data_IF_685834205227
#
_entry.id   IF_685834205227
#
_cell.length_a   1.000
_cell.length_b   1.000
_cell.length_c   1.000
_cell.angle_alpha   90.00
_cell.angle_beta   90.00
_cell.angle_gamma   90.00
#
_symmetry.space_group_name_H-M   'P 1'
#
loop_
_entity.id
_entity.type
_entity.pdbx_description
1 polymer ?
#
# COMPACT_ATOMS: atom_id res chain seq x y z
N UNK A 1 4.84 -42.63 -4.84
CA UNK A 1 5.19 -41.32 -5.18
C UNK A 1 5.72 -40.43 -4.58
N UNK A 2 7.19 -39.74 -5.12
CA UNK A 2 7.90 -39.08 -4.36
C UNK A 2 7.38 -38.13 -3.89
N UNK A 3 7.03 -37.45 -2.67
CA UNK A 3 6.68 -36.26 -2.27
C UNK A 3 7.39 -34.68 -3.17
N UNK A 4 8.43 -35.18 -2.54
CA UNK A 4 9.31 -34.35 -3.64
C UNK A 4 9.17 -33.74 -4.98
N UNK A 5 9.07 -34.93 -5.74
CA UNK A 5 8.87 -34.84 -6.91
C UNK A 5 7.51 -34.02 -7.54
N UNK A 6 6.57 -34.77 -6.32
CA UNK A 6 4.81 -33.81 -6.62
C UNK A 6 4.77 -33.09 -5.85
N UNK A 7 5.76 -32.55 -5.01
CA UNK A 7 5.69 -30.86 -4.64
C UNK A 7 6.45 -30.02 -6.04
N UNK A 8 7.44 -30.24 -6.51
CA UNK A 8 7.81 -29.77 -7.53
C UNK A 8 7.08 -29.58 -8.92
N UNK A 9 6.43 -30.56 -9.24
CA UNK A 9 5.42 -30.98 -10.57
C UNK A 9 4.07 -30.51 -10.12
N UNK A 10 3.99 -29.95 -8.96
CA UNK A 10 2.78 -29.20 -8.71
C UNK A 10 3.15 -27.55 -8.31
N UNK A 11 4.01 -26.93 -9.05
CA UNK A 11 4.53 -25.79 -8.29
C UNK A 11 4.46 -25.00 -6.60
N UNK A 12 3.81 -25.95 -6.15
CA UNK A 12 4.03 -25.81 -5.08
C UNK A 12 4.40 -25.00 -4.00
N UNK A 13 5.90 -25.67 -4.33
CA UNK A 13 7.26 -25.62 -3.67
C UNK A 13 7.17 -24.20 -3.99
N UNK A 14 7.15 -23.47 -5.24
CA UNK A 14 7.12 -22.32 -5.78
C UNK A 14 6.14 -21.64 -4.90
N UNK A 15 5.40 -21.55 -4.96
CA UNK A 15 3.43 -20.81 -4.31
C UNK A 15 4.28 -20.68 -3.23
N UNK A 16 4.49 -21.91 -2.11
CA UNK A 16 5.12 -21.81 -0.70
C UNK A 16 6.46 -20.43 -0.27
N UNK A 17 6.97 -20.71 -1.46
CA UNK A 17 8.50 -19.67 -1.14
C UNK A 17 7.79 -18.29 -1.76
N UNK A 18 7.28 -17.82 -2.23
CA UNK A 18 6.93 -16.78 -2.75
C UNK A 18 5.90 -16.06 -1.35
N UNK A 19 5.16 -17.22 -1.06
CA UNK A 19 4.06 -16.64 0.25
C UNK A 19 5.33 -16.23 1.62
N UNK A 20 6.18 -17.18 1.74
CA UNK A 20 7.47 -16.60 2.47
C UNK A 20 7.95 -15.58 2.37
N UNK A 21 8.16 -15.59 0.91
CA UNK A 21 9.16 -13.74 0.82
C UNK A 21 7.99 -13.00 1.18
N UNK A 22 6.49 -13.16 0.60
CA UNK A 22 5.84 -11.78 1.02
C UNK A 22 5.35 -11.88 2.67
N UNK A 23 5.44 -12.72 3.13
CA UNK A 23 5.35 -12.64 4.70
C UNK A 23 6.77 -11.99 5.91
N UNK A 24 8.12 -12.16 4.71
CA UNK A 24 9.50 -11.25 5.32
C UNK A 24 8.86 -10.30 4.70
N UNK A 25 8.45 -9.52 4.07
CA UNK A 25 8.20 -8.38 3.32
C UNK A 25 7.01 -7.22 4.13
N UNK A 26 6.48 -8.28 5.04
CA UNK A 26 5.10 -7.35 5.75
C UNK A 26 4.16 -7.61 5.16
N UNK A 27 4.17 -8.02 4.66
CA UNK A 27 2.78 -8.36 3.48
C UNK A 27 1.72 -8.74 4.35
N UNK A 28 0.36 -8.12 4.43
CA UNK A 28 -1.18 -8.39 5.37
C UNK A 28 -1.36 -9.82 5.22
N UNK A 29 -1.81 -10.23 6.12
CA UNK A 29 -2.09 -11.51 6.59
C UNK A 29 -3.57 -12.53 5.55
N UNK A 30 -3.88 -11.40 4.70
CA UNK A 30 -5.24 -11.35 3.76
C UNK A 30 -4.42 -11.85 2.76
N UNK A 31 -3.58 -11.20 2.23
CA UNK A 31 -2.79 -12.26 0.87
C UNK A 31 -2.29 -12.79 0.67
N UNK A 32 -1.59 -13.22 1.77
CA UNK A 32 -1.02 -14.85 2.02
C UNK A 32 -1.91 -15.67 1.72
N UNK A 33 -2.96 -15.39 2.72
CA UNK A 33 -4.47 -16.54 2.44
C UNK A 33 -5.17 -16.38 0.95
N UNK A 34 -5.45 -15.41 0.58
CA UNK A 34 -6.20 -15.44 -0.62
C UNK A 34 -5.27 -15.46 -1.77
N UNK A 35 -3.91 -15.19 -1.82
CA UNK A 35 -4.03 -15.33 -2.82
C UNK A 35 -3.45 -16.77 -3.57
N UNK A 36 -3.27 -17.57 -2.53
CA UNK A 36 -3.65 -19.28 -3.25
C UNK A 36 -4.75 -19.26 -3.90
N UNK A 37 -6.21 -18.56 -3.34
CA UNK A 37 -7.40 -18.72 -3.94
C UNK A 37 -7.09 -17.99 -5.16
N UNK A 38 -6.93 -17.79 -6.23
CA UNK A 38 -6.52 -17.03 -7.46
C UNK A 38 -6.75 -17.92 -8.20
N UNK A 39 -6.47 -19.17 -8.53
CA UNK A 39 -6.58 -20.02 -9.20
C UNK A 39 -7.68 -20.31 -9.66
N UNK A 40 -8.79 -20.13 -9.68
CA UNK A 40 -10.22 -19.87 -10.63
C UNK A 40 -10.04 -19.87 -11.78
N UNK A 41 -11.15 -20.56 -12.83
CA UNK A 41 -10.53 -19.97 -14.24
C UNK A 41 -11.36 -18.47 -14.46
N UNK A 42 -11.86 -18.33 -13.42
CA UNK A 42 -12.27 -16.47 -13.45
C UNK A 42 -11.75 -15.79 -13.43
N UNK A 43 -10.38 -15.98 -13.11
CA UNK A 43 -9.24 -15.00 -13.01
C UNK A 43 -8.43 -15.69 -14.36
N UNK A 44 -8.49 -16.35 -14.84
CA UNK A 44 -8.25 -16.43 -16.31
C UNK A 44 -8.39 -15.21 -17.44
N UNK A 45 -9.06 -14.54 -16.90
CA UNK A 45 -9.63 -12.96 -17.67
C UNK A 45 -9.21 -11.83 -16.81
N UNK A 46 -8.45 -10.91 -17.54
CA UNK A 46 -7.75 -9.85 -17.03
C UNK A 46 -9.03 -9.09 -16.10
N UNK A 47 -10.23 -8.28 -16.57
CA UNK A 47 -11.13 -7.93 -16.51
C UNK A 47 -11.40 -8.29 -14.97
N UNK A 48 -11.31 -9.63 -14.54
CA UNK A 48 -11.89 -10.15 -13.41
C UNK A 48 -11.77 -9.92 -12.06
N UNK A 49 -10.14 -9.60 -12.02
CA UNK A 49 -9.26 -9.57 -11.36
C UNK A 49 -9.76 -7.96 -10.93
N UNK A 50 -9.90 -6.80 -11.51
CA UNK A 50 -10.31 -5.24 -10.92
C UNK A 50 -11.93 -5.45 -11.02
N UNK A 51 -12.69 -6.08 -11.26
CA UNK A 51 -14.26 -6.36 -11.06
C UNK A 51 -14.67 -6.09 -10.00
N UNK A 52 -15.48 -5.04 -9.95
CA UNK A 52 -16.38 -4.98 -8.44
C UNK A 52 -17.07 -6.16 -8.10
N UNK A 53 -17.41 -6.92 -6.55
CA UNK A 53 -18.14 -7.20 -6.18
C UNK A 53 -19.20 -7.50 -6.56
N UNK A 54 -20.12 -8.67 -7.59
CA UNK A 54 -21.02 -8.72 -7.88
C UNK A 54 -21.57 -10.27 -7.41
N UNK A 55 -22.85 -10.37 -6.50
CA UNK A 55 -23.45 -11.59 -6.11
C UNK A 55 -24.07 -12.52 -7.04
N UNK A 56 -24.33 -11.74 -8.66
CA UNK A 56 -24.87 -12.27 -9.53
C UNK A 56 -24.42 -12.97 -10.41
N UNK A 57 -22.42 -13.15 -10.11
CA UNK A 57 -21.79 -13.82 -11.19
C UNK A 57 -22.40 -15.18 -10.98
N UNK A 58 -22.55 -16.50 -11.88
CA UNK A 58 -22.66 -17.20 -11.78
C UNK A 58 -21.67 -17.97 -11.00
N UNK A 59 -22.33 -19.18 -9.78
CA UNK A 59 -21.48 -19.78 -9.09
C UNK A 59 -21.19 -19.49 -7.89
N UNK A 60 -22.01 -17.87 -7.90
CA UNK A 60 -21.63 -16.81 -6.56
C UNK A 60 -23.06 -16.68 -6.30
N UNK A 61 -24.30 -16.81 -7.16
CA UNK A 61 -25.24 -16.62 -6.50
C UNK A 61 -25.89 -17.71 -5.82
N UNK A 62 -25.32 -18.99 -6.20
CA UNK A 62 -25.53 -20.59 -6.11
C UNK A 62 -25.43 -20.78 -4.11
N UNK A 63 -24.59 -20.14 -3.58
CA UNK A 63 -23.82 -20.09 -2.62
C UNK A 63 -24.32 -19.07 -1.33
N UNK A 64 -25.24 -17.85 -2.01
CA UNK A 64 -25.83 -16.79 -1.31
C UNK A 64 -27.14 -16.92 -1.52
N UNK A 65 -27.68 -17.03 0.24
CA UNK A 65 -28.84 -17.67 0.15
C UNK A 65 -30.07 -16.07 -0.38
N UNK A 66 -30.92 -16.74 -1.38
CA UNK A 66 -31.57 -15.76 -1.80
C UNK A 66 -32.57 -14.91 -0.71
N UNK A 67 -32.89 -15.52 0.41
CA UNK A 67 -33.52 -14.69 1.77
C UNK A 67 -32.84 -13.53 2.48
N UNK A 68 -33.66 -12.92 2.28
CA UNK A 68 -33.38 -11.03 2.65
C UNK A 68 -32.77 -11.90 4.44
N UNK A 69 -33.30 -12.33 5.13
CA UNK A 69 -32.81 -13.13 6.40
C UNK A 69 -31.14 -14.28 6.67
N UNK A 70 -30.59 -13.83 5.49
CA UNK A 70 -29.55 -14.80 5.05
C UNK A 70 -28.27 -13.42 5.42
N UNK A 71 -28.78 -12.19 6.06
CA UNK A 71 -27.51 -11.64 6.26
C UNK A 71 -26.59 -11.98 7.44
N UNK A 72 -27.10 -13.26 8.28
CA UNK A 72 -25.85 -13.42 8.97
C UNK A 72 -25.57 -14.27 9.09
N UNK A 73 -25.09 -14.90 7.88
CA UNK A 73 -24.20 -15.78 7.56
C UNK A 73 -22.83 -14.91 7.23
N UNK A 74 -21.38 -16.07 7.70
CA UNK A 74 -20.13 -15.21 7.16
C UNK A 74 -20.11 -14.88 6.27
N UNK A 75 -20.91 -16.10 5.06
CA UNK A 75 -20.69 -15.63 3.74
C UNK A 75 -21.48 -14.19 3.59
N UNK A 76 -22.11 -13.66 3.94
CA UNK A 76 -22.52 -12.83 3.82
C UNK A 76 -21.76 -11.55 4.19
N UNK A 77 -22.01 -11.82 5.62
CA UNK A 77 -20.43 -10.92 6.36
C UNK A 77 -19.14 -10.37 5.51
N UNK A 78 -18.55 -11.51 4.68
CA UNK A 78 -17.59 -11.24 3.86
C UNK A 78 -17.65 -10.85 2.19
N UNK A 79 -19.20 -10.81 2.10
CA UNK A 79 -19.07 -10.14 0.55
C UNK A 79 -19.73 -8.77 1.41
N UNK A 80 -20.47 -8.26 2.32
CA UNK A 80 -20.48 -7.42 2.50
C UNK A 80 -19.04 -6.09 3.10
N UNK A 81 -18.18 -7.26 3.58
CA UNK A 81 -17.28 -6.44 4.17
C UNK A 81 -16.10 -5.12 3.67
N UNK A 82 -16.34 -4.23 4.11
CA UNK A 82 -15.23 -3.12 3.24
C UNK A 82 -13.86 -3.58 3.58
N UNK A 83 -13.41 -4.70 4.24
CA UNK A 83 -11.76 -4.67 4.48
C UNK A 83 -11.56 -5.75 3.42
N UNK A 84 -12.35 -6.65 3.11
CA UNK A 84 -11.83 -7.52 2.14
C UNK A 84 -11.69 -6.88 0.69
N UNK A 85 -11.06 -6.96 -0.35
CA UNK A 85 -11.32 -6.18 -1.57
C UNK A 85 -11.75 -7.32 -2.29
N UNK A 86 -12.33 -7.16 -3.86
CA UNK A 86 -13.63 -7.65 -4.63
C UNK A 86 -12.81 -8.63 -4.98
N UNK A 87 -11.58 -9.05 -5.65
CA UNK A 87 -10.76 -10.12 -6.14
C UNK A 87 -10.84 -11.34 -4.66
N UNK A 88 -10.87 -10.74 -3.50
CA UNK A 88 -10.73 -11.66 -2.44
C UNK A 88 -11.94 -12.20 -2.02
N UNK A 89 -13.19 -11.56 -2.17
CA UNK A 89 -14.36 -12.20 -1.83
C UNK A 89 -14.61 -12.98 -3.19
N UNK A 90 -14.19 -12.84 -4.46
CA UNK A 90 -14.65 -13.95 -5.21
C UNK A 90 -13.82 -14.82 -4.78
N UNK A 91 -12.65 -15.50 -4.47
CA UNK A 91 -11.93 -16.26 -4.35
C UNK A 91 -12.24 -17.24 -3.10
N UNK A 92 -12.93 -16.18 -1.57
CA UNK A 92 -13.46 -16.99 -0.87
C UNK A 92 -14.91 -17.81 -1.62
N UNK A 93 -15.84 -17.14 -1.90
CA UNK A 93 -16.91 -17.51 -2.71
C UNK A 93 -16.32 -18.38 -3.45
N UNK A 94 -15.80 -18.86 -4.34
CA UNK A 94 -15.15 -19.84 -5.34
C UNK A 94 -14.99 -21.00 -4.58
N UNK A 95 -14.15 -20.70 -3.29
CA UNK A 95 -14.04 -21.67 -2.12
C UNK A 95 -15.14 -22.84 -1.66
N UNK A 96 -15.49 -21.75 -1.58
CA UNK A 96 -16.64 -22.07 -0.52
C UNK A 96 -17.69 -22.96 -1.27
N UNK A 97 -17.83 -22.58 -2.58
CA UNK A 97 -18.91 -23.18 -3.32
C UNK A 97 -17.87 -24.79 -3.70
N UNK A 98 -17.07 -24.85 -3.61
CA UNK A 98 -16.66 -26.32 -3.94
C UNK A 98 -16.40 -27.09 -2.53
N UNK A 99 -16.83 -26.68 -1.36
CA UNK A 99 -17.05 -27.46 -0.58
C UNK A 99 -18.29 -28.27 -0.34
N UNK A 100 -18.50 -29.30 -0.30
CA UNK A 100 -19.85 -30.05 -0.08
C UNK A 100 -20.78 -29.52 0.87
N UNK A 101 -22.16 -29.57 0.66
CA UNK A 101 -22.76 -29.23 1.48
C UNK A 101 -23.03 -28.89 2.92
N UNK A 102 -23.09 -30.30 2.92
CA UNK A 102 -22.63 -31.04 4.59
C UNK A 102 -22.02 -30.21 5.30
N UNK A 103 -20.39 -30.35 4.92
CA UNK A 103 -19.39 -29.77 5.08
C UNK A 103 -19.15 -28.51 5.79
N UNK A 104 -19.87 -27.72 4.17
CA UNK A 104 -20.23 -26.17 4.40
C UNK A 104 -20.84 -25.87 5.23
N UNK A 105 -22.21 -26.17 5.65
CA UNK A 105 -22.59 -26.04 6.94
C UNK A 105 -22.03 -26.09 8.33
N UNK A 106 -21.62 -26.92 8.33
CA UNK A 106 -20.51 -27.47 9.38
C UNK A 106 -19.43 -26.04 9.77
N UNK A 107 -18.95 -25.72 8.80
CA UNK A 107 -17.74 -25.20 8.77
C UNK A 107 -18.14 -23.93 9.14
N UNK A 108 -19.38 -23.01 8.12
CA UNK A 108 -19.30 -21.99 8.76
C UNK A 108 -20.55 -21.30 9.92
N UNK A 109 -20.90 -22.65 10.49
CA UNK A 109 -21.41 -22.82 11.74
C UNK A 109 -20.64 -22.37 12.80
N UNK A 110 -19.42 -22.99 12.89
CA UNK A 110 -18.32 -22.90 13.46
C UNK A 110 -17.51 -21.72 13.31
N UNK A 111 -17.34 -21.07 12.14
CA UNK A 111 -16.74 -19.56 12.27
C UNK A 111 -17.69 -18.38 12.37
N UNK A 112 -18.41 -18.74 12.31
CA UNK A 112 -20.05 -17.49 12.07
C UNK A 112 -20.17 -17.06 13.38
N UNK A 113 -19.76 -17.39 15.08
CA UNK A 113 -19.91 -17.01 16.14
C UNK A 113 -19.82 -15.50 16.55
N UNK A 114 -17.97 -15.25 16.50
CA UNK A 114 -17.48 -14.27 17.19
C UNK A 114 -17.00 -14.01 15.80
N UNK A 115 -16.75 -13.98 14.79
CA UNK A 115 -15.77 -13.35 13.92
C UNK A 115 -17.37 -12.49 13.22
N UNK A 116 -18.05 -13.46 13.24
CA UNK A 116 -19.48 -12.79 12.31
C UNK A 116 -20.13 -11.46 12.82
N UNK A 117 -20.36 -11.05 14.05
CA UNK A 117 -20.78 -10.37 14.82
C UNK A 117 -19.21 -8.88 14.69
N UNK A 118 -18.17 -8.84 14.91
CA UNK A 118 -17.24 -8.45 14.54
C UNK A 118 -17.36 -8.13 13.36
N UNK A 119 -17.54 -8.66 12.10
CA UNK A 119 -17.69 -8.08 10.56
C UNK A 119 -18.88 -7.14 10.81
N UNK A 120 -20.19 -7.49 11.29
CA UNK A 120 -21.32 -6.89 11.82
C UNK A 120 -21.39 -5.39 12.68
N UNK A 121 -20.96 -5.61 13.29
CA UNK A 121 -20.66 -4.34 13.62
C UNK A 121 -19.95 -3.28 13.29
N UNK A 122 -18.33 -3.74 12.55
CA UNK A 122 -18.08 -2.77 11.58
C UNK A 122 -18.82 -2.40 10.00
N UNK A 123 -19.55 -3.10 9.78
CA UNK A 123 -20.70 -2.37 8.99
C UNK A 123 -21.56 -1.36 9.34
N UNK A 124 -22.14 -1.69 10.58
CA UNK A 124 -23.16 -0.34 11.30
C UNK A 124 -22.81 0.67 11.34
N UNK A 125 -21.42 0.88 11.56
CA UNK A 125 -20.91 2.33 11.61
C UNK A 125 -20.29 3.00 10.64
N UNK A 126 -20.16 2.24 9.08
CA UNK A 126 -19.82 2.82 8.10
C UNK A 126 -20.47 2.98 6.84
N UNK A 127 -21.78 2.89 7.18
CA UNK A 127 -22.97 3.13 5.93
C UNK A 127 -23.24 4.40 6.14
N UNK A 128 -22.96 5.41 6.77
CA UNK A 128 -23.99 6.47 6.60
C UNK A 128 -23.14 7.74 6.27
N UNK A 129 -21.89 7.69 5.24
CA UNK A 129 -20.98 8.55 4.46
C UNK A 129 -20.46 8.39 3.06
N UNK A 130 -21.35 9.15 2.28
CA UNK A 130 -20.78 8.90 0.83
C UNK A 130 -19.35 8.74 0.67
N UNK A 131 -18.58 10.15 1.34
CA UNK A 131 -16.77 10.08 1.15
C UNK A 131 -16.38 9.13 1.80
N UNK A 132 -16.63 8.54 2.45
CA UNK A 132 -16.50 7.59 3.28
C UNK A 132 -16.41 5.76 2.41
N UNK A 133 -17.69 5.65 1.71
CA UNK A 133 -18.14 4.68 0.55
C UNK A 133 -17.14 5.02 0.20
N UNK A 134 -16.91 6.31 -1.00
CA UNK A 134 -16.08 6.24 -2.02
C UNK A 134 -14.39 6.02 -1.57
N UNK A 135 -14.29 6.20 -0.52
CA UNK A 135 -12.64 5.74 -0.20
C UNK A 135 -12.60 4.08 0.35
N UNK A 136 -13.31 3.37 0.77
CA UNK A 136 -13.69 2.20 0.71
C UNK A 136 -13.39 1.59 -0.71
N UNK A 137 -14.17 2.20 -1.28
CA UNK A 137 -14.12 1.31 -2.86
C UNK A 137 -12.93 1.87 -3.93
N UNK A 138 -11.94 3.02 -3.06
CA UNK A 138 -11.13 3.22 -3.84
C UNK A 138 -9.75 2.02 -3.23
N UNK A 139 -10.20 2.24 -2.10
CA UNK A 139 -9.05 1.14 -1.28
C UNK A 139 -8.95 -0.49 -1.95
N UNK A 140 -10.15 -0.80 -2.10
CA UNK A 140 -10.59 -2.21 -2.37
C UNK A 140 -10.17 -2.30 -3.79
N UNK A 141 -10.75 -1.11 -4.84
CA UNK A 141 -9.54 -0.72 -6.29
C UNK A 141 -8.08 -1.04 -6.14
N UNK A 142 -7.80 -0.31 -4.97
CA UNK A 142 -5.74 -0.58 -4.72
C UNK A 142 -5.52 -1.83 -4.48
N UNK A 143 -6.41 -2.79 -3.38
CA UNK A 143 -5.82 -3.75 -3.10
C UNK A 143 -6.02 -4.54 -4.19
N UNK A 144 -7.16 -4.63 -4.94
CA UNK A 144 -6.98 -5.59 -6.15
C UNK A 144 -6.08 -4.93 -7.40
N UNK A 145 -5.39 -4.28 -7.78
CA UNK A 145 -4.66 -4.23 -8.10
C UNK A 145 -3.23 -4.77 -7.75
N UNK A 146 -2.93 -4.24 -6.26
CA UNK A 146 -1.78 -4.89 -5.88
C UNK A 146 -2.09 -6.28 -6.10
N UNK A 147 -2.78 -7.13 -5.87
CA UNK A 147 -3.25 -8.08 -5.70
C UNK A 147 -2.78 -9.14 -7.71
N UNK A 148 -3.09 -8.72 -8.38
CA UNK A 148 -3.12 -8.28 -9.87
C UNK A 148 -1.67 -8.69 -10.37
N UNK A 149 -0.92 -7.44 -9.19
CA UNK A 149 0.32 -7.40 -9.87
C UNK A 149 1.38 -8.22 -9.23
N UNK A 150 0.92 -9.16 -7.71
CA UNK A 150 1.44 -9.94 -7.11
C UNK A 150 1.57 -11.28 -7.67
N UNK A 151 0.07 -11.46 -7.99
CA UNK A 151 -0.44 -13.17 -8.20
C UNK A 151 -0.93 -12.98 -9.53
N UNK A 152 -1.53 -12.79 -10.34
CA UNK A 152 -1.58 -12.65 -11.90
C UNK A 152 -0.64 -13.20 -12.74
N UNK A 153 -0.86 -14.28 -13.61
CA UNK A 153 0.06 -15.01 -14.54
C UNK A 153 0.42 -13.80 -15.59
N UNK A 154 -0.21 -12.78 -15.74
CA UNK A 154 -0.54 -11.36 -16.89
C UNK A 154 0.43 -10.21 -16.18
N UNK A 155 0.63 -10.19 -14.89
CA UNK A 155 1.47 -9.02 -14.83
C UNK A 155 2.46 -8.71 -15.01
N UNK A 156 2.66 -9.88 -16.14
CA UNK A 156 4.83 -9.56 -17.09
C UNK A 156 4.18 -9.01 -18.21
N UNK A 157 2.98 -8.36 -18.19
CA UNK A 157 2.42 -8.05 -19.85
C UNK A 157 2.13 -5.95 -19.65
N UNK A 158 1.87 -5.89 -18.29
CA UNK A 158 2.09 -4.30 -17.74
C UNK A 158 2.68 -4.01 -16.71
N UNK A 159 3.29 -3.08 -17.09
CA UNK A 159 4.09 -2.27 -15.83
C UNK A 159 3.59 -1.78 -14.49
N UNK A 160 4.55 -2.52 -13.28
CA UNK A 160 3.63 -2.67 -12.24
C UNK A 160 3.73 -0.73 -11.58
N UNK A 161 2.63 -0.33 -10.92
CA UNK A 161 2.72 0.83 -10.81
C UNK A 161 3.13 0.79 -8.92
N UNK A 162 3.21 -0.27 -8.73
CA UNK A 162 3.88 0.24 -7.12
C UNK A 162 5.27 -0.30 -7.78
N UNK A 163 5.83 -0.29 -8.31
CA UNK A 163 7.43 -0.27 -8.93
C UNK A 163 8.10 0.61 -9.48
N UNK A 164 6.64 1.97 -9.59
CA UNK A 164 7.24 2.80 -10.57
C UNK A 164 7.42 4.07 -9.37
N UNK A 165 8.70 5.17 -9.79
CA UNK A 165 8.37 6.04 -9.41
C UNK A 165 7.02 7.33 -9.09
N UNK A 166 6.45 7.51 -7.93
CA UNK A 166 5.67 8.12 -8.16
C UNK A 166 5.96 9.87 -8.34
N UNK A 167 5.40 10.25 -9.95
CA UNK A 167 5.87 11.94 -9.83
C UNK A 167 4.56 12.24 -9.81
N UNK A 168 3.91 12.69 -8.34
CA UNK A 168 2.49 13.69 -8.39
C UNK A 168 2.29 14.63 -8.88
N UNK A 169 3.92 15.69 -8.76
CA UNK A 169 3.79 16.70 -9.84
C UNK A 169 3.67 17.33 -10.37
N UNK A 170 3.86 16.09 -11.69
CA UNK A 170 3.57 15.68 -13.04
C UNK A 170 2.63 15.24 -13.37
N UNK A 171 2.31 14.43 -12.45
CA UNK A 171 0.25 14.21 -12.91
C UNK A 171 -0.59 14.78 -13.74
N UNK A 172 -0.95 15.14 -14.44
CA UNK A 172 -2.28 16.19 -15.38
C UNK A 172 -3.42 15.78 -14.37
N UNK A 173 -3.71 14.89 -13.57
CA UNK A 173 -4.75 14.61 -12.94
C UNK A 173 -4.50 15.10 -11.72
N UNK A 174 -2.99 15.35 -10.96
CA UNK A 174 -3.07 15.59 -9.52
C UNK A 174 -2.53 17.33 -9.31
N UNK A 175 -1.82 17.65 -10.46
CA UNK A 175 -1.11 18.89 -10.08
C UNK A 175 -1.91 19.57 -10.14
N UNK A 176 -3.38 19.94 -10.57
CA UNK A 176 -4.17 21.00 -10.30
C UNK A 176 -4.83 21.06 -8.86
N UNK A 177 -4.84 19.65 -8.33
CA UNK A 177 -4.93 19.67 -7.09
C UNK A 177 -3.93 20.28 -5.90
N UNK A 178 -2.63 20.44 -6.07
CA UNK A 178 -1.34 20.19 -5.62
C UNK A 178 -1.07 21.94 -5.86
N UNK A 179 -2.31 22.88 -6.03
CA UNK A 179 -1.26 24.19 -6.54
C UNK A 179 -1.62 25.35 -5.74
N UNK A 180 -2.40 25.46 -4.42
CA UNK A 180 -1.54 26.32 -3.70
C UNK A 180 -0.53 25.96 -2.45
N UNK A 181 0.15 26.60 -1.88
CA UNK A 181 1.74 26.61 -1.08
C UNK A 181 1.53 25.54 -0.17
N UNK A 182 0.40 25.40 0.61
CA UNK A 182 0.23 24.35 1.56
C UNK A 182 -0.18 23.11 1.17
N UNK A 183 -0.79 22.60 0.28
CA UNK A 183 -1.03 21.24 -0.68
C UNK A 183 0.41 21.09 -1.22
N UNK A 184 1.26 22.13 -1.72
CA UNK A 184 2.94 21.79 -2.17
C UNK A 184 3.63 21.26 -0.52
N UNK A 185 3.81 22.00 0.32
CA UNK A 185 4.35 21.74 1.48
C UNK A 185 3.53 20.23 2.22
N UNK A 186 2.41 20.19 2.37
CA UNK A 186 2.11 18.60 2.91
C UNK A 186 2.60 17.51 1.19
N UNK A 187 2.34 17.79 0.37
CA UNK A 187 2.66 17.12 -0.09
C UNK A 187 4.15 16.29 -0.23
N UNK A 188 5.16 17.94 0.23
CA UNK A 188 6.49 17.31 0.14
C UNK A 188 6.99 16.51 1.33
N UNK A 189 6.35 16.88 2.48
CA UNK A 189 6.42 16.16 3.98
C UNK A 189 6.00 14.86 3.80
N UNK A 190 5.04 14.37 3.09
CA UNK A 190 4.64 13.27 2.89
C UNK A 190 5.54 12.07 2.22
N UNK A 191 5.86 13.04 1.08
CA UNK A 191 6.94 11.94 -0.08
C UNK A 191 8.33 11.94 1.21
N UNK A 192 8.78 12.96 2.00
CA UNK A 192 9.88 12.77 2.94
C UNK A 192 9.31 11.54 4.03
N UNK A 193 8.34 11.19 4.29
CA UNK A 193 8.11 10.43 5.49
C UNK A 193 7.91 9.07 4.64
N UNK A 194 7.44 8.72 3.32
CA UNK A 194 7.65 7.57 2.47
C UNK A 194 8.42 7.12 2.14
N UNK A 195 10.07 8.45 2.02
CA UNK A 195 11.76 8.25 1.81
C UNK A 195 11.65 7.98 0.69
N UNK A 196 10.46 9.08 -0.59
CA UNK A 196 10.58 9.48 -2.04
C UNK A 196 11.15 11.04 -1.86
N UNK A 197 12.67 10.51 -1.93
CA UNK A 197 13.65 11.88 -1.45
C UNK A 197 14.36 12.46 -2.15
N UNK A 198 13.74 12.42 -3.87
CA UNK A 198 14.26 12.71 -5.09
C UNK A 198 13.21 14.09 -5.58
N UNK A 199 11.54 13.05 -5.42
CA UNK A 199 10.18 13.85 -5.54
C UNK A 199 10.16 14.63 -4.32
N UNK A 200 10.47 14.69 -3.39
CA UNK A 200 10.10 15.11 -2.14
C UNK A 200 11.13 16.63 -2.58
N UNK A 201 12.55 16.40 -2.86
CA UNK A 201 13.18 17.91 -3.49
C UNK A 201 12.37 18.60 -4.07
N UNK A 202 11.82 17.71 -5.38
CA UNK A 202 11.53 18.69 -6.61
C UNK A 202 10.18 19.04 -6.32
N UNK A 203 9.33 18.24 -5.10
CA UNK A 203 8.15 19.09 -5.01
C UNK A 203 8.39 20.61 -3.91
N UNK A 204 9.47 20.40 -3.11
CA UNK A 204 10.23 21.56 -1.99
C UNK A 204 10.71 22.52 -3.18
N UNK A 205 11.32 22.48 -4.23
CA UNK A 205 11.74 23.64 -4.88
C UNK A 205 10.26 24.43 -5.76
N UNK A 206 9.47 24.32 -5.85
CA UNK A 206 8.04 24.21 -5.79
C UNK A 206 7.93 25.24 -4.98
N UNK A 207 7.45 25.19 -3.68
CA UNK A 207 7.62 25.63 -2.75
C UNK A 207 8.56 26.60 -2.27
N UNK A 208 9.41 26.70 -2.27
CA UNK A 208 10.51 27.71 -1.88
C UNK A 208 10.72 28.96 -2.67
N UNK A 209 9.52 28.54 -4.03
CA UNK A 209 9.99 29.93 -5.26
C UNK A 209 8.79 30.59 -4.59
N UNK A 210 7.53 30.08 -3.71
CA UNK A 210 6.35 31.00 -3.53
C UNK A 210 5.92 31.07 -2.06
N UNK A 211 6.74 30.41 -1.13
CA UNK A 211 6.47 30.05 0.56
C UNK A 211 7.54 31.16 0.75
N UNK A 212 7.09 31.41 2.24
CA UNK A 212 8.09 31.81 3.31
C UNK A 212 8.73 29.96 3.85
N UNK A 213 10.11 29.75 3.75
CA UNK A 213 10.53 29.04 4.19
C UNK A 213 11.26 29.25 5.15
N UNK A 214 11.29 28.34 6.23
CA UNK A 214 12.10 28.30 7.78
C UNK A 214 12.42 27.40 7.89
N UNK A 215 13.91 27.25 8.83
CA UNK A 215 14.67 26.48 9.09
C UNK A 215 14.20 24.85 8.96
N UNK A 216 13.09 24.89 9.49
CA UNK A 216 12.67 23.67 9.30
C UNK A 216 12.50 22.85 8.28
N UNK A 217 11.66 23.85 7.24
CA UNK A 217 11.87 23.31 5.67
C UNK A 217 13.29 23.65 5.14
N UNK A 218 14.06 24.10 5.54
CA UNK A 218 15.25 23.91 4.79
C UNK A 218 16.01 22.70 5.40
N UNK A 219 16.10 22.75 6.58
CA UNK A 219 16.33 21.25 7.33
C UNK A 219 15.98 19.93 6.57
N UNK A 220 14.82 19.78 6.03
CA UNK A 220 13.83 18.22 5.55
C UNK A 220 14.68 18.76 3.94
N UNK A 221 14.59 19.61 3.52
CA UNK A 221 15.18 19.78 1.80
C UNK A 221 17.01 19.42 1.98
N UNK A 222 17.87 19.70 3.30
CA UNK A 222 19.29 19.10 3.55
C UNK A 222 19.06 17.78 3.65
N UNK A 223 18.35 17.29 4.37
CA UNK A 223 18.15 15.82 4.38
C UNK A 223 17.55 14.74 3.49
N UNK A 224 16.91 15.37 2.44
CA UNK A 224 16.84 14.54 0.98
C UNK A 224 17.84 14.68 0.05
N UNK A 225 18.50 15.86 0.24
CA UNK A 225 19.83 15.73 -0.78
C UNK A 225 20.53 14.58 -0.14
N UNK A 226 20.91 15.17 1.41
CA UNK A 226 21.68 14.06 1.91
C UNK A 226 21.29 12.42 1.82
N UNK A 227 20.11 12.19 1.74
CA UNK A 227 19.75 10.83 1.06
C UNK A 227 20.01 10.45 0.06
N UNK A 228 19.79 11.57 -1.18
CA UNK A 228 20.16 11.39 -2.46
C UNK A 228 21.63 11.28 -2.59
N UNK A 229 22.80 11.48 -1.42
CA UNK A 229 24.00 11.06 -1.36
C UNK A 229 24.38 12.66 -2.36
N UNK A 230 23.70 13.64 -2.98
CA UNK A 230 24.05 15.02 -2.82
C UNK A 230 24.17 16.20 -1.63
N UNK A 231 25.71 15.53 -1.21
CA UNK A 231 26.16 15.72 0.48
C UNK A 231 26.58 17.65 0.12
N UNK A 232 27.01 18.00 -0.88
CA UNK A 232 27.69 19.34 -1.38
C UNK A 232 26.03 19.96 -1.36
N UNK A 233 25.07 19.65 -1.95
CA UNK A 233 24.21 20.86 -1.57
C UNK A 233 23.32 20.71 -0.51
N UNK A 234 23.43 19.29 0.09
CA UNK A 234 22.81 19.37 1.61
C UNK A 234 23.41 19.77 2.50
N UNK A 235 24.57 20.33 2.19
CA UNK A 235 25.58 21.75 3.08
C UNK A 235 25.36 22.86 2.92
N UNK A 236 24.60 23.24 1.72
CA UNK A 236 23.87 24.94 1.30
C UNK A 236 22.80 24.79 1.91
N UNK A 237 21.48 23.83 1.69
CA UNK A 237 20.40 23.76 2.61
C UNK A 237 21.06 23.92 4.18
N UNK A 238 21.62 22.92 4.89
CA UNK A 238 21.32 23.22 6.50
C UNK A 238 22.08 24.25 6.64
N UNK A 239 22.87 24.57 5.80
CA UNK A 239 23.82 26.45 6.23
C UNK A 239 22.77 27.44 6.06
N UNK A 240 21.24 27.23 5.26
CA UNK A 240 20.74 28.03 5.31
C UNK A 240 19.72 27.64 6.62
N UNK A 241 19.34 26.73 6.49
CA UNK A 241 18.63 26.12 7.49
C UNK A 241 19.61 26.50 8.97
N UNK A 242 20.69 26.82 9.31
CA UNK A 242 21.29 27.11 10.49
C UNK A 242 21.54 28.65 10.60
N UNK A 243 21.48 29.61 9.48
CA UNK A 243 21.11 31.20 9.28
C UNK A 243 20.05 31.25 9.68
N UNK A 244 19.02 30.89 9.21
CA UNK A 244 17.30 31.15 9.81
C UNK A 244 17.32 30.86 11.56
N UNK A 245 17.99 29.87 11.77
CA UNK A 245 17.84 29.33 13.12
C UNK A 245 19.58 28.63 13.74
N UNK A 246 20.15 29.42 14.00
CA UNK A 246 21.22 29.54 14.74
C UNK A 246 21.79 27.89 15.65
N UNK A 247 22.80 27.35 15.69
CA UNK A 247 23.45 26.56 16.93
C UNK A 247 22.24 25.33 17.37
N UNK A 248 21.22 24.75 16.06
CA UNK A 248 20.65 23.52 16.38
C UNK A 248 21.36 22.92 15.98
N UNK A 249 21.89 21.83 17.15
CA UNK A 249 22.34 20.71 17.16
C UNK A 249 22.16 19.62 15.90
N UNK A 250 20.71 19.30 15.82
CA UNK A 250 20.31 18.51 14.81
C UNK A 250 21.04 18.94 13.39
N UNK A 251 21.41 20.42 13.28
CA UNK A 251 21.74 21.03 11.71
C UNK A 251 23.28 20.60 11.73
N UNK A 252 24.08 21.20 12.87
CA UNK A 252 25.27 21.39 12.66
C UNK A 252 25.30 19.67 13.00
N UNK A 253 24.63 18.93 13.31
CA UNK A 253 25.13 17.27 12.96
C UNK A 253 25.42 16.46 12.09
N UNK A 254 24.54 16.91 10.82
CA UNK A 254 24.29 16.49 9.84
C UNK A 254 24.81 17.23 8.92
N UNK A 255 25.14 18.43 9.13
CA UNK A 255 26.49 19.40 8.16
C UNK A 255 27.99 18.52 8.39
N UNK A 256 28.05 18.37 9.66
CA UNK A 256 29.41 17.65 10.04
C UNK A 256 29.67 15.80 8.98
N UNK A 257 28.07 15.35 9.33
CA UNK A 257 28.04 14.06 8.98
C UNK A 257 28.30 14.00 7.09
N UNK A 258 27.40 15.28 5.98
CA UNK A 258 27.77 14.91 5.13
C UNK A 258 29.23 15.57 4.91
N UNK A 259 29.93 16.40 5.27
CA UNK A 259 31.39 16.54 5.52
C UNK A 259 32.51 15.55 5.59
N UNK A 260 31.96 14.80 6.49
CA UNK A 260 32.21 13.19 6.53
C UNK A 260 32.01 12.60 5.47
N UNK A 261 31.43 12.78 5.19
CA UNK A 261 30.91 11.91 4.07
C UNK A 261 31.63 11.87 2.63
N UNK A 262 31.92 12.96 2.83
CA UNK A 262 33.12 13.80 1.33
C UNK A 262 34.32 13.69 1.49
N UNK A 263 34.60 13.14 2.58
CA UNK A 263 36.46 12.89 3.16
C UNK A 263 36.85 13.90 3.76
N UNK A 264 36.03 15.55 3.89
CA UNK A 264 36.71 16.45 4.66
C UNK A 264 36.55 16.59 5.80
N UNK A 265 36.93 15.38 6.80
CA UNK A 265 37.46 15.56 8.03
C UNK A 265 37.52 16.46 8.60
N UNK A 266 38.17 17.32 8.33
CA UNK A 266 38.64 18.47 9.21
C UNK A 266 37.87 19.34 9.75
N UNK A 267 36.71 19.68 8.53
CA UNK A 267 35.53 20.11 8.36
C UNK A 267 34.76 19.94 9.00
N UNK A 268 34.03 18.47 9.22
CA UNK A 268 33.57 17.70 9.90
C UNK A 268 33.78 17.28 11.72
N UNK A 269 35.10 17.69 11.86
CA UNK A 269 35.54 17.49 13.29
C UNK A 269 35.41 18.74 13.92
N UNK A 270 35.15 19.92 13.05
CA UNK A 270 34.73 21.95 13.40
C UNK A 270 33.51 21.45 13.91
N UNK A 271 32.76 21.58 12.98
CA UNK A 271 31.35 21.01 13.07
C UNK A 271 30.40 20.00 14.10
N UNK A 272 31.35 18.83 14.61
CA UNK A 272 31.08 18.06 15.87
C UNK A 272 31.60 18.70 16.93
N UNK A 273 32.51 19.65 16.63
CA UNK A 273 33.10 20.03 18.04
C UNK A 273 32.01 21.86 18.27
N UNK A 274 31.47 22.34 17.52
CA UNK A 274 30.65 23.26 18.07
C UNK A 274 29.18 22.63 18.75
#
# INVERSE_FOLDING_TARGET
PDWEQWMHESGLEESMREISEWQMEGVDVNMSTFSQLKNYPFFGEICNWLRPFDKNVPGISDILPGNENGTHTLIGAICKSPVFCNSDKYSFCFTVQRIPTDQRDMLMGQLGGEEGEAVSEAESHMVADKERMAEIESNQYIQDLYRFFKVSNFRHEFKDPFTMQLNLLESKALAPLISDSNAVLRTFRYLVEKEYYAEAYNAAKLFEKSGECDAQFFQEMGYCLQKELRYKEAIDYYTRADIVKPDTLWTLRHIAQCYRMQGEFDNALAYYQM
#
